data_IF_531153379472
#
_entry.id   IF_531153379472
#
_cell.length_a   1.000
_cell.length_b   1.000
_cell.length_c   1.000
_cell.angle_alpha   90.00
_cell.angle_beta   90.00
_cell.angle_gamma   90.00
#
_symmetry.space_group_name_H-M   'P 1'
#
loop_
_entity.id
_entity.type
_entity.pdbx_description
1 polymer ?
#
# COMPACT_ATOMS: atom_id res chain seq x y z
N UNK A 1 31.50 75.08 15.75
CA UNK A 1 31.28 74.99 16.98
C UNK A 1 31.56 74.02 17.98
N UNK A 2 31.83 74.35 18.90
CA UNK A 2 32.14 72.77 19.77
C UNK A 2 30.59 73.40 21.16
N UNK A 3 30.08 71.96 21.65
CA UNK A 3 30.13 71.49 23.35
C UNK A 3 29.54 70.68 23.04
N UNK A 4 29.94 69.45 23.51
CA UNK A 4 29.61 68.53 24.63
C UNK A 4 28.51 67.92 24.76
N UNK A 5 28.65 66.47 24.78
CA UNK A 5 28.97 65.13 25.65
C UNK A 5 28.39 65.28 27.20
N UNK A 6 27.65 64.09 27.09
CA UNK A 6 27.54 63.43 28.62
C UNK A 6 26.62 62.19 28.08
N UNK A 7 27.85 60.64 28.20
CA UNK A 7 28.21 60.01 29.49
C UNK A 7 27.39 59.45 30.75
N UNK A 8 27.04 58.63 30.73
CA UNK A 8 26.54 57.99 31.82
C UNK A 8 26.71 56.28 31.78
N UNK A 9 27.91 55.57 32.06
CA UNK A 9 28.11 53.82 32.36
C UNK A 9 27.09 53.12 32.79
N UNK A 10 27.52 52.12 32.72
CA UNK A 10 26.85 51.00 33.77
C UNK A 10 25.22 50.29 33.08
N UNK A 11 25.24 49.07 33.22
CA UNK A 11 26.32 47.77 33.78
C UNK A 11 25.78 46.41 33.29
N UNK A 12 26.71 45.71 33.06
CA UNK A 12 26.27 44.46 32.59
C UNK A 12 25.70 43.77 33.81
N UNK A 13 24.63 42.72 32.57
CA UNK A 13 24.03 41.62 33.52
C UNK A 13 24.40 40.77 32.87
N UNK A 14 25.22 39.88 32.74
CA UNK A 14 25.45 38.39 32.51
C UNK A 14 24.17 37.42 32.81
N UNK A 15 23.08 37.93 31.95
CA UNK A 15 22.27 36.66 31.93
C UNK A 15 23.30 35.05 31.33
N UNK A 16 23.76 34.07 31.91
CA UNK A 16 23.82 32.42 31.72
C UNK A 16 23.02 32.46 31.63
N UNK A 17 21.93 31.97 30.32
CA UNK A 17 20.72 31.14 30.22
C UNK A 17 21.18 29.79 30.80
N UNK A 18 21.39 29.50 31.75
CA UNK A 18 21.42 27.62 32.00
C UNK A 18 20.43 27.25 31.12
N UNK A 19 21.19 26.21 30.56
CA UNK A 19 20.13 25.13 29.68
C UNK A 19 19.23 24.45 30.79
N UNK A 20 18.65 24.24 30.89
CA UNK A 20 17.36 23.61 30.83
C UNK A 20 17.46 22.55 30.65
N UNK A 21 17.50 21.25 30.95
CA UNK A 21 17.69 20.11 30.47
C UNK A 21 16.19 20.04 29.56
N UNK A 22 16.22 20.10 28.19
CA UNK A 22 15.33 19.83 27.21
C UNK A 22 14.50 18.98 27.64
N UNK A 23 13.13 18.69 27.69
CA UNK A 23 12.27 17.27 28.30
C UNK A 23 13.05 16.26 26.49
N UNK A 24 13.09 15.10 27.01
CA UNK A 24 13.11 14.12 25.92
C UNK A 24 12.06 14.42 25.32
N UNK A 25 12.05 14.51 23.99
CA UNK A 25 10.82 14.05 23.05
C UNK A 25 10.74 12.48 23.28
N UNK A 26 9.64 12.24 23.57
CA UNK A 26 9.18 10.45 23.83
C UNK A 26 9.34 10.41 22.24
N UNK A 27 10.55 9.36 21.78
CA UNK A 27 10.66 9.19 20.31
C UNK A 27 9.23 8.19 20.23
N UNK A 28 8.72 9.09 19.33
CA UNK A 28 7.52 8.90 18.25
C UNK A 28 7.82 7.69 17.84
N UNK A 29 7.15 6.95 18.40
CA UNK A 29 7.54 5.40 17.88
C UNK A 29 6.14 5.45 16.94
N UNK A 30 6.35 6.36 15.59
CA UNK A 30 5.54 6.54 14.25
C UNK A 30 6.23 5.06 13.51
N UNK A 31 4.84 3.96 14.49
CA UNK A 31 4.03 3.33 13.84
C UNK A 31 3.34 3.74 12.52
N UNK A 32 4.11 3.75 11.50
CA UNK A 32 3.30 4.52 10.19
C UNK A 32 2.12 4.06 10.04
N UNK A 33 1.48 4.06 10.48
CA UNK A 33 0.14 3.47 10.17
C UNK A 33 -0.45 4.64 8.82
N UNK A 34 0.37 4.10 7.79
CA UNK A 34 0.55 4.35 6.32
C UNK A 34 -0.90 4.94 5.91
N UNK A 35 -1.43 5.81 5.76
CA UNK A 35 -2.22 6.46 5.02
C UNK A 35 -2.91 5.48 4.27
N UNK A 36 -4.12 4.78 4.56
CA UNK A 36 -4.87 3.77 3.92
C UNK A 36 -5.32 4.56 2.83
N UNK A 37 -6.01 5.29 2.23
CA UNK A 37 -6.30 6.47 1.38
C UNK A 37 -4.78 6.24 0.27
N UNK A 38 -3.75 6.89 0.59
CA UNK A 38 -2.70 6.76 -0.04
C UNK A 38 -1.86 5.11 -0.76
N UNK A 39 -2.38 4.12 -0.01
CA UNK A 39 -1.49 2.99 -0.16
C UNK A 39 -3.25 2.18 -1.49
N UNK A 40 -4.29 2.91 -1.10
CA UNK A 40 -5.27 2.43 -2.19
C UNK A 40 -4.64 3.18 -3.92
N UNK A 41 -4.59 4.59 -3.28
CA UNK A 41 -4.31 5.37 -4.30
C UNK A 41 -2.89 4.63 -4.80
N UNK A 42 -1.88 4.23 -4.26
CA UNK A 42 -1.15 3.18 -5.23
C UNK A 42 -1.26 2.32 -5.60
N UNK A 43 -2.37 1.45 -5.19
CA UNK A 43 -3.00 0.31 -5.71
C UNK A 43 -3.19 0.51 -6.76
N UNK A 44 -4.30 1.42 -7.16
CA UNK A 44 -5.20 2.04 -8.06
C UNK A 44 -3.95 1.82 -9.26
N UNK A 45 -3.31 2.95 -9.32
CA UNK A 45 -1.95 3.46 -9.81
C UNK A 45 -1.24 2.04 -10.53
N UNK A 46 -1.23 1.28 -9.69
CA UNK A 46 -0.55 -0.28 -10.20
C UNK A 46 -1.18 -0.82 -11.16
N UNK A 47 -2.52 -0.90 -10.49
CA UNK A 47 -3.45 -1.72 -11.39
C UNK A 47 -4.16 -1.02 -12.70
N UNK A 48 -3.50 0.31 -12.87
CA UNK A 48 -3.98 1.01 -13.76
C UNK A 48 -2.99 0.60 -15.05
N UNK A 49 -1.53 -0.06 -14.43
CA UNK A 49 -0.60 -0.39 -15.37
C UNK A 49 -0.66 -1.74 -15.52
N UNK A 50 -0.93 -2.41 -14.87
CA UNK A 50 -1.78 -3.89 -15.90
C UNK A 50 -2.68 -3.85 -17.11
N UNK A 51 -3.76 -2.62 -16.00
CA UNK A 51 -5.10 -2.83 -17.74
C UNK A 51 -4.31 -2.07 -18.64
N UNK A 52 -3.42 -1.02 -18.81
CA UNK A 52 -2.85 -0.55 -19.70
C UNK A 52 -1.84 -1.95 -20.62
N UNK A 53 -1.55 -2.59 -19.81
CA UNK A 53 -0.49 -3.65 -20.33
C UNK A 53 -1.39 -4.80 -21.10
N UNK A 54 -2.80 -4.89 -20.10
CA UNK A 54 -3.52 -6.04 -21.11
C UNK A 54 -4.50 -5.14 -22.52
N UNK A 55 -4.74 -3.83 -22.00
CA UNK A 55 -4.89 -3.65 -23.56
C UNK A 55 -4.29 -3.45 -24.61
N UNK A 56 -2.68 -3.12 -24.22
CA UNK A 56 -2.02 -3.16 -25.49
C UNK A 56 -1.28 -4.62 -26.06
N UNK A 57 -2.36 -5.41 -25.45
CA UNK A 57 -1.96 -7.15 -25.34
C UNK A 57 0.07 -7.57 -25.49
N UNK A 58 0.20 -6.72 -24.23
CA UNK A 58 1.69 -6.57 -24.12
C UNK A 58 2.17 -8.74 -23.63
N UNK A 59 3.43 -8.66 -23.69
CA UNK A 59 3.76 -10.46 -23.59
C UNK A 59 3.58 -10.80 -22.16
N UNK A 60 3.23 -12.28 -22.02
CA UNK A 60 2.94 -12.50 -20.80
C UNK A 60 3.70 -12.45 -19.59
N UNK A 61 5.24 -12.16 -19.73
CA UNK A 61 6.32 -11.83 -19.44
C UNK A 61 5.68 -10.51 -18.34
N UNK A 62 5.82 -9.29 -19.27
CA UNK A 62 5.74 -7.65 -18.68
C UNK A 62 4.24 -7.74 -18.13
N UNK A 63 2.81 -8.53 -18.33
CA UNK A 63 1.88 -8.44 -17.32
C UNK A 63 2.48 -9.34 -16.08
N UNK A 64 2.74 -10.40 -16.31
CA UNK A 64 3.43 -11.32 -15.07
C UNK A 64 4.09 -10.47 -14.11
N UNK A 65 5.12 -9.51 -14.35
CA UNK A 65 6.05 -8.80 -14.04
C UNK A 65 5.61 -7.39 -13.19
N UNK A 66 3.96 -6.95 -13.73
CA UNK A 66 3.60 -5.58 -13.54
C UNK A 66 2.53 -6.47 -12.34
N UNK A 67 1.83 -7.37 -12.36
CA UNK A 67 1.29 -7.96 -11.69
C UNK A 67 1.38 -8.52 -10.43
N UNK A 68 2.80 -8.72 -10.86
CA UNK A 68 3.14 -9.27 -9.58
C UNK A 68 3.73 -8.19 -8.65
N UNK A 69 4.68 -7.11 -9.53
CA UNK A 69 4.45 -5.80 -8.34
C UNK A 69 3.24 -5.20 -7.34
N UNK A 70 2.25 -5.34 -8.28
CA UNK A 70 1.14 -5.16 -7.93
C UNK A 70 0.66 -6.11 -6.36
N UNK A 71 0.74 -7.31 -6.45
CA UNK A 71 0.15 -8.38 -5.41
C UNK A 71 1.87 -7.73 -4.42
N UNK A 72 2.67 -7.85 -4.23
CA UNK A 72 3.58 -7.81 -3.51
C UNK A 72 3.85 -6.06 -2.89
N UNK A 73 3.44 -5.04 -3.48
CA UNK A 73 3.01 -3.95 -3.15
C UNK A 73 1.80 -3.50 -2.07
N UNK A 74 0.77 -4.80 -2.75
CA UNK A 74 -0.93 -4.85 -1.81
C UNK A 74 -0.49 -4.94 0.04
N UNK A 75 0.56 -5.44 0.34
CA UNK A 75 0.79 -6.28 1.42
C UNK A 75 0.28 -5.22 2.51
N UNK A 76 0.85 -3.78 2.64
CA UNK A 76 0.96 -2.93 3.70
C UNK A 76 -0.62 -2.50 3.60
N UNK A 77 -1.35 -2.37 2.42
CA UNK A 77 -2.54 -1.97 2.40
C UNK A 77 -3.37 -3.07 3.25
N UNK A 78 -2.95 -4.24 3.51
CA UNK A 78 -4.12 -5.54 3.75
C UNK A 78 -3.88 -5.38 4.96
N UNK A 79 -2.64 -5.25 5.60
CA UNK A 79 -2.03 -4.39 7.01
C UNK A 79 -3.09 -3.72 7.65
N UNK A 80 -3.17 -2.14 7.23
CA UNK A 80 -3.55 -1.26 7.67
C UNK A 80 -5.30 -1.11 7.11
N UNK A 81 -5.96 -1.57 5.99
CA UNK A 81 -7.30 -2.50 6.24
C UNK A 81 -7.81 -2.50 7.79
N UNK A 82 -6.88 -3.05 8.48
CA UNK A 82 -7.83 -3.88 9.29
C UNK A 82 -8.25 -2.93 10.29
N UNK A 83 -7.62 -1.51 10.30
CA UNK A 83 -8.43 -0.75 11.63
C UNK A 83 -9.99 0.27 10.56
N UNK A 84 -10.01 -0.04 9.46
CA UNK A 84 -11.04 0.48 8.58
C UNK A 84 -12.10 -0.98 8.52
N UNK A 85 -11.82 -2.43 8.41
CA UNK A 85 -12.49 -2.97 8.08
C UNK A 85 -12.16 -4.13 9.70
N UNK A 86 -12.14 -4.14 10.52
CA UNK A 86 -11.91 -5.22 11.63
C UNK A 86 -12.27 -6.66 11.79
N UNK A 87 -13.68 -6.35 11.09
CA UNK A 87 -14.40 -7.65 10.35
C UNK A 87 -14.03 -8.57 9.74
N UNK A 88 -13.06 -7.93 9.00
CA UNK A 88 -11.97 -8.61 8.40
C UNK A 88 -10.66 -9.16 8.58
N UNK A 89 -10.42 -8.87 9.68
CA UNK A 89 -9.52 -9.12 10.09
C UNK A 89 -8.35 -10.42 9.68
N UNK A 90 -9.05 -11.48 9.90
CA UNK A 90 -8.89 -12.85 9.57
C UNK A 90 -8.55 -13.08 8.28
N UNK A 91 -8.95 -12.58 6.81
CA UNK A 91 -9.16 -12.05 5.79
C UNK A 91 -7.74 -11.53 5.11
N UNK A 92 -7.82 -10.46 5.65
CA UNK A 92 -6.47 -9.39 5.46
C UNK A 92 -5.03 -9.50 5.69
N UNK A 93 -5.32 -10.47 7.16
CA UNK A 93 -4.14 -11.53 7.61
C UNK A 93 -3.48 -12.52 6.65
N UNK A 94 -4.36 -13.02 5.99
CA UNK A 94 -4.10 -14.09 5.52
C UNK A 94 -3.51 -13.49 3.74
N UNK A 95 -4.24 -12.35 3.57
CA UNK A 95 -3.71 -12.54 2.04
C UNK A 95 -2.50 -11.15 2.22
N UNK A 96 -2.16 -10.58 3.01
CA UNK A 96 -1.05 -9.93 3.69
C UNK A 96 0.24 -11.24 3.62
N UNK A 97 -0.21 -12.47 4.21
CA UNK A 97 0.68 -13.60 4.16
C UNK A 97 0.91 -13.74 2.53
N UNK A 98 0.02 -13.94 1.50
CA UNK A 98 0.25 -14.66 0.28
C UNK A 98 0.72 -13.29 -0.43
N UNK A 99 0.54 -11.63 -0.06
CA UNK A 99 1.18 -11.47 -0.96
C UNK A 99 3.12 -10.90 -0.79
N UNK A 100 2.99 -11.39 0.58
CA UNK A 100 4.92 -11.47 1.19
C UNK A 100 5.03 -12.80 0.43
N UNK A 101 4.50 -13.56 0.56
CA UNK A 101 4.77 -15.19 -0.09
C UNK A 101 5.37 -14.82 -1.80
N UNK A 102 4.19 -14.34 -2.36
CA UNK A 102 4.71 -14.33 -3.84
C UNK A 102 5.28 -13.10 -3.42
N UNK A 103 6.17 -12.11 -3.04
CA UNK A 103 6.56 -11.40 -3.19
C UNK A 103 8.45 -11.77 -2.92
N UNK A 104 8.30 -12.56 -2.08
CA UNK A 104 9.58 -13.47 -2.28
C UNK A 104 9.74 -14.62 -3.02
N UNK A 105 8.73 -15.32 -3.62
CA UNK A 105 8.74 -16.39 -4.71
C UNK A 105 9.49 -15.64 -6.02
N UNK A 106 9.28 -14.56 -6.43
CA UNK A 106 9.98 -13.74 -7.41
C UNK A 106 11.19 -13.19 -6.82
N UNK A 107 11.83 -12.92 -5.85
CA UNK A 107 12.75 -12.13 -5.74
C UNK A 107 14.25 -13.66 -5.41
N UNK A 108 13.65 -14.45 -4.73
CA UNK A 108 14.05 -15.56 -4.76
C UNK A 108 14.41 -16.88 -6.53
N UNK A 109 13.72 -16.30 -7.28
CA UNK A 109 13.63 -17.19 -8.32
C UNK A 109 13.09 -18.74 -8.34
N UNK A 110 12.00 -18.92 -6.96
CA UNK A 110 11.33 -19.71 -6.86
C UNK A 110 11.09 -21.13 -6.71
N UNK A 111 10.62 -21.41 -5.31
CA UNK A 111 9.70 -22.83 -5.30
C UNK A 111 8.85 -22.17 -5.03
N UNK A 112 7.66 -23.17 -5.06
CA UNK A 112 6.18 -22.94 -5.26
C UNK A 112 5.60 -23.51 -3.84
N UNK A 113 6.12 -22.42 -2.79
CA UNK A 113 5.04 -22.84 -1.49
C UNK A 113 3.88 -22.26 -1.69
N UNK A 114 3.26 -23.50 -0.84
CA UNK A 114 1.69 -23.57 -1.08
C UNK A 114 1.03 -21.77 -0.39
N UNK A 115 -0.08 -21.51 -0.87
CA UNK A 115 -0.61 -20.41 -0.55
C UNK A 115 -1.26 -20.98 0.53
N UNK A 116 -1.43 -20.07 1.16
CA UNK A 116 -2.32 -20.29 2.58
C UNK A 116 -3.72 -20.32 2.03
N UNK A 117 -5.13 -20.89 2.11
CA UNK A 117 -5.88 -20.46 2.13
C UNK A 117 -6.22 -19.18 2.46
N UNK A 118 -7.73 -18.81 1.62
CA UNK A 118 -8.31 -17.73 2.14
C UNK A 118 -9.79 -18.35 2.71
N UNK A 119 -10.13 -17.41 3.54
CA UNK A 119 -11.23 -17.58 4.59
C UNK A 119 -12.54 -17.39 4.06
N UNK A 120 -13.27 -18.23 4.50
CA UNK A 120 -14.93 -17.78 3.83
C UNK A 120 -14.83 -15.96 4.61
N UNK A 121 -15.52 -15.06 3.47
CA UNK A 121 -15.56 -14.04 3.97
C UNK A 121 -17.00 -13.93 4.87
N UNK A 122 -16.84 -13.10 6.22
CA UNK A 122 -17.66 -12.73 7.32
C UNK A 122 -18.58 -11.99 7.28
N UNK A 123 -18.42 -10.77 5.91
CA UNK A 123 -19.11 -9.72 5.41
C UNK A 123 -19.19 -9.47 3.73
N UNK A 124 -20.07 -8.17 3.68
CA UNK A 124 -19.71 -7.97 1.54
C UNK A 124 -18.18 -7.34 2.23
N UNK A 125 -18.21 -6.56 2.64
CA UNK A 125 -16.70 -5.62 2.92
C UNK A 125 -15.97 -6.55 2.76
N UNK A 126 -15.66 -7.36 3.35
CA UNK A 126 -14.60 -8.79 3.21
C UNK A 126 -14.52 -9.36 1.98
N UNK A 127 -15.42 -9.48 1.68
CA UNK A 127 -15.49 -9.80 0.04
C UNK A 127 -14.96 -8.93 -1.23
N UNK A 128 -15.42 -7.95 -1.05
CA UNK A 128 -14.83 -6.64 -1.68
C UNK A 128 -13.00 -6.44 -1.53
N UNK A 129 -12.84 -6.59 -0.38
CA UNK A 129 -10.97 -6.67 0.26
C UNK A 129 -10.78 -7.71 -0.58
N UNK A 130 -11.08 -9.07 -0.34
CA UNK A 130 -10.86 -10.58 -0.90
C UNK A 130 -10.42 -9.79 -2.54
N UNK A 131 -11.08 -9.75 -2.95
CA UNK A 131 -11.31 -9.43 -4.71
C UNK A 131 -9.64 -8.47 -4.90
N UNK A 132 -9.18 -7.37 -4.38
CA UNK A 132 -7.97 -6.83 -4.63
C UNK A 132 -7.05 -7.73 -4.39
N UNK A 133 -7.14 -8.90 -3.90
CA UNK A 133 -5.69 -9.84 -4.47
C UNK A 133 -6.27 -11.21 -5.10
N UNK A 134 -7.45 -11.59 -4.87
CA UNK A 134 -7.97 -12.65 -5.82
C UNK A 134 -7.91 -12.21 -7.13
N UNK A 135 -8.57 -10.94 -7.58
CA UNK A 135 -8.21 -10.28 -8.85
C UNK A 135 -6.62 -10.42 -9.45
N UNK A 136 -5.99 -9.44 -9.18
CA UNK A 136 -4.66 -10.03 -9.33
C UNK A 136 -3.90 -11.25 -9.61
N UNK A 137 -4.09 -12.45 -8.28
CA UNK A 137 -3.62 -13.57 -8.59
C UNK A 137 -4.32 -14.44 -9.50
N UNK A 138 -5.57 -13.93 -10.05
CA UNK A 138 -6.04 -14.39 -11.30
C UNK A 138 -5.45 -14.05 -12.74
N UNK A 139 -4.77 -12.96 -12.43
CA UNK A 139 -4.57 -12.30 -13.95
C UNK A 139 -3.23 -13.06 -14.30
N UNK A 140 -1.98 -13.30 -12.74
CA UNK A 140 -1.24 -13.79 -13.13
C UNK A 140 -1.12 -15.41 -13.33
N UNK A 141 -2.27 -16.04 -12.90
CA UNK A 141 -2.36 -17.38 -13.55
C UNK A 141 -2.22 -17.32 -14.66
N UNK A 142 -3.45 -16.53 -15.05
CA UNK A 142 -3.43 -16.66 -16.81
C UNK A 142 -2.19 -16.52 -17.36
N UNK A 143 -1.21 -15.34 -16.87
CA UNK A 143 -0.46 -14.85 -17.33
C UNK A 143 1.31 -16.38 -17.45
N UNK A 144 0.59 -16.76 -16.43
CA UNK A 144 1.72 -18.50 -17.06
C UNK A 144 1.34 -19.39 -17.84
N UNK A 145 0.13 -19.17 -18.62
CA UNK A 145 -0.18 -19.81 -20.11
C UNK A 145 0.95 -19.67 -21.06
N UNK A 146 1.13 -20.77 -22.31
CA UNK A 146 2.05 -20.29 -23.22
C UNK A 146 1.37 -19.73 -24.11
N UNK A 147 0.56 -19.69 -24.69
CA UNK A 147 0.17 -18.67 -25.11
C UNK A 147 -1.32 -18.31 -24.91
N UNK A 148 -1.70 -16.57 -24.98
CA UNK A 148 -2.70 -16.16 -24.68
C UNK A 148 -3.67 -15.66 -25.69
N UNK A 149 -4.63 -16.49 -25.54
CA UNK A 149 -5.88 -15.76 -26.82
C UNK A 149 -6.55 -14.03 -26.49
N UNK A 150 -6.90 -13.82 -27.41
CA UNK A 150 -7.84 -12.28 -27.19
C UNK A 150 -8.63 -12.38 -26.23
N UNK A 151 -9.36 -13.23 -25.89
CA UNK A 151 -10.51 -13.55 -24.94
C UNK A 151 -9.68 -12.82 -23.27
N UNK A 152 -8.65 -13.99 -23.71
CA UNK A 152 -7.68 -13.83 -21.76
C UNK A 152 -7.48 -12.62 -21.49
N UNK A 153 -6.62 -12.11 -22.68
CA UNK A 153 -6.52 -10.46 -22.11
C UNK A 153 -8.27 -9.75 -22.00
N UNK A 154 -9.05 -9.84 -22.27
CA UNK A 154 -9.75 -9.20 -22.31
C UNK A 154 -10.71 -9.27 -21.15
N UNK A 155 -10.47 -10.76 -20.68
CA UNK A 155 -11.04 -11.24 -19.01
C UNK A 155 -10.10 -11.06 -17.87
N UNK A 156 -9.03 -10.97 -18.31
CA UNK A 156 -8.17 -9.98 -17.51
C UNK A 156 -8.20 -8.71 -17.18
N UNK A 157 -8.03 -8.04 -18.24
CA UNK A 157 -8.75 -6.80 -17.99
C UNK A 157 -10.09 -5.96 -17.18
N UNK A 158 -10.92 -7.00 -17.33
CA UNK A 158 -12.12 -6.83 -16.36
C UNK A 158 -11.59 -7.31 -15.05
N UNK A 159 -10.59 -8.36 -14.68
CA UNK A 159 -10.46 -8.56 -13.19
C UNK A 159 -10.09 -7.00 -13.15
N UNK A 160 -8.88 -6.57 -13.43
CA UNK A 160 -8.37 -5.33 -13.26
C UNK A 160 -9.54 -4.42 -12.66
N UNK A 161 -10.14 -4.11 -13.73
CA UNK A 161 -11.41 -3.28 -13.80
C UNK A 161 -12.20 -3.35 -12.82
N UNK A 162 -12.67 -4.74 -12.22
CA UNK A 162 -13.65 -4.83 -10.77
C UNK A 162 -12.85 -4.90 -9.59
N UNK A 163 -11.56 -4.65 -9.68
CA UNK A 163 -10.60 -4.30 -8.38
C UNK A 163 -10.71 -2.55 -8.00
N UNK A 164 -10.93 -1.46 -9.47
CA UNK A 164 -11.34 -0.26 -9.27
C UNK A 164 -12.52 -0.28 -8.56
N UNK A 165 -13.61 -0.68 -8.97
CA UNK A 165 -15.10 -0.79 -8.57
C UNK A 165 -14.72 -1.42 -6.69
N UNK A 166 -13.98 -2.32 -6.77
CA UNK A 166 -14.28 -2.79 -5.24
C UNK A 166 -13.19 -1.94 -4.34
N UNK A 167 -12.68 -1.05 -5.09
CA UNK A 167 -11.47 0.11 -3.98
C UNK A 167 -12.67 1.05 -3.51
N UNK A 168 -13.74 1.47 -4.85
CA UNK A 168 -14.76 2.96 -4.94
C UNK A 168 -15.81 1.80 -3.49
N UNK A 169 -16.24 0.30 -3.42
CA UNK A 169 -16.71 0.28 -2.33
C UNK A 169 -16.16 0.31 -0.84
N UNK A 170 -14.94 -0.08 -0.68
CA UNK A 170 -14.41 -0.25 0.67
C UNK A 170 -13.72 1.53 1.02
N UNK A 171 -13.87 2.41 0.06
CA UNK A 171 -13.41 3.57 0.52
C UNK A 171 -14.50 4.29 0.67
N UNK A 172 -16.46 3.92 0.54
CA UNK A 172 -17.36 4.57 0.96
C UNK A 172 -17.79 3.68 2.32
N UNK A 173 -17.20 1.98 2.67
CA UNK A 173 -17.19 2.04 4.22
C UNK A 173 -16.44 2.39 5.40
N UNK A 174 -15.40 2.86 4.70
CA UNK A 174 -14.21 3.14 5.30
C UNK A 174 -14.48 5.20 5.43
N UNK A 175 -15.40 5.67 5.04
CA UNK A 175 -15.68 7.09 5.12
C UNK A 175 -17.05 7.61 6.12
N UNK A 176 -17.36 6.07 6.44
CA UNK A 176 -18.24 6.20 7.84
C UNK A 176 -18.13 5.87 9.17
#
# INVERSE_FOLDING_TARGET
>A
MKKLMLSACSLCLLVACTEEPSPQQPESSSNTSGDVRQQLDMYQNLAWHVVSLLQSQSTPTQISDSVTTLIGSSKQLFVNLKEQLPECEESLNVMAQIAMIKQQQIENGGSQEELPKLPEFSAPSCYHAQKLLLNPLAVYTLTQQADLAQSDYQHAKLKMIDSFARIKQIEMIAAE
#
